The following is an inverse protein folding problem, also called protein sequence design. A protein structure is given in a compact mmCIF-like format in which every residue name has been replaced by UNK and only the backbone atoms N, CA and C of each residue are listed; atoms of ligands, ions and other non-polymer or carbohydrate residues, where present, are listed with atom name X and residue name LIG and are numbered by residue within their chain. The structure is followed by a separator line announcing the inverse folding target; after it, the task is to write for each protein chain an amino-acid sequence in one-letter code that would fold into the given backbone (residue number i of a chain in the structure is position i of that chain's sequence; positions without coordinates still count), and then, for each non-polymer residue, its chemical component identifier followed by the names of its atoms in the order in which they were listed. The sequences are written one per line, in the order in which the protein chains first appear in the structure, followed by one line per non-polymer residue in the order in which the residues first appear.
data_IF_750320005333
#
_entry.id   IF_750320005333
#
_cell.length_a   1.000
_cell.length_b   1.000
_cell.length_c   1.000
_cell.angle_alpha   90.00
_cell.angle_beta   90.00
_cell.angle_gamma   90.00
#
_symmetry.space_group_name_H-M   'P 1'
#
loop_
_entity.id
_entity.type
_entity.pdbx_description
1 polymer ?
#
# COMPACT_ATOMS: atom_id res chain seq x y z
N UNK A 1 -33.20 -26.98 -12.99
CA UNK A 1 -32.07 -26.96 -11.23
C UNK A 1 -31.34 -26.13 -11.27
N UNK A 2 -31.00 -25.38 -10.28
CA UNK A 2 -30.39 -24.26 -10.14
C UNK A 2 -30.39 -24.72 -8.59
N UNK A 3 -29.18 -24.89 -8.38
CA UNK A 3 -28.54 -25.17 -7.18
C UNK A 3 -28.75 -24.05 -6.43
N UNK A 4 -29.26 -24.20 -5.15
CA UNK A 4 -28.93 -22.99 -3.98
C UNK A 4 -28.16 -23.19 -2.95
N UNK A 5 -27.04 -22.78 -3.23
CA UNK A 5 -26.31 -22.84 -1.77
C UNK A 5 -27.13 -21.97 -0.44
N UNK A 6 -26.78 -21.87 0.51
CA UNK A 6 -27.94 -21.31 1.22
C UNK A 6 -26.46 -20.53 2.47
N UNK A 7 -27.00 -19.29 2.97
CA UNK A 7 -26.27 -18.39 3.67
C UNK A 7 -25.00 -18.72 4.70
N UNK A 8 -23.78 -18.28 4.52
CA UNK A 8 -22.96 -17.87 5.56
C UNK A 8 -22.93 -16.23 5.95
N UNK A 9 -23.37 -16.43 7.63
CA UNK A 9 -24.01 -14.87 8.13
C UNK A 9 -22.71 -14.56 8.47
N UNK A 10 -21.41 -13.84 8.16
CA UNK A 10 -20.55 -12.87 8.01
C UNK A 10 -20.03 -12.20 7.08
N UNK A 11 -20.40 -10.85 7.45
CA UNK A 11 -19.81 -10.01 6.51
C UNK A 11 -20.28 -8.86 5.32
N UNK A 12 -22.02 -8.83 5.62
CA UNK A 12 -22.33 -7.82 4.62
C UNK A 12 -22.34 -6.36 5.82
N UNK A 13 -22.36 -6.24 7.27
CA UNK A 13 -21.42 -4.86 7.92
C UNK A 13 -20.56 -4.04 7.32
N UNK A 14 -19.67 -4.81 7.01
CA UNK A 14 -18.62 -4.15 6.75
C UNK A 14 -18.17 -3.24 5.66
N UNK A 15 -18.96 -3.37 4.39
CA UNK A 15 -18.62 -3.02 2.94
C UNK A 15 -19.28 -1.87 3.02
N UNK A 16 -20.59 -1.50 4.09
CA UNK A 16 -20.96 0.16 4.02
C UNK A 16 -20.65 1.41 4.37
N UNK A 17 -20.47 0.83 5.81
CA UNK A 17 -18.96 1.74 6.13
C UNK A 17 -17.90 2.26 6.03
N UNK A 18 -17.29 1.43 4.83
CA UNK A 18 -16.21 1.92 4.11
C UNK A 18 -16.53 2.93 2.83
N UNK A 19 -17.66 3.39 2.71
CA UNK A 19 -18.54 3.64 1.67
C UNK A 19 -18.73 5.42 1.97
N UNK A 20 -18.45 5.51 3.19
CA UNK A 20 -18.84 7.55 3.89
C UNK A 20 -17.62 7.89 4.67
N UNK A 21 -16.16 7.29 4.22
CA UNK A 21 -15.12 8.24 4.91
C UNK A 21 -14.66 8.95 3.28
N UNK A 22 -15.04 10.10 3.05
CA UNK A 22 -14.65 10.92 1.79
C UNK A 22 -13.27 11.45 1.84
N UNK A 23 -12.65 11.26 3.30
CA UNK A 23 -11.03 11.70 2.87
C UNK A 23 -10.29 10.58 3.52
N UNK A 24 -10.14 10.03 2.12
CA UNK A 24 -9.28 8.82 2.00
C UNK A 24 -7.94 9.05 1.41
N UNK A 25 -6.98 8.65 1.66
CA UNK A 25 -5.58 8.95 1.43
C UNK A 25 -5.02 8.41 0.15
N UNK A 26 -4.82 9.46 -0.79
CA UNK A 26 -4.63 8.16 -2.33
C UNK A 26 -2.92 8.68 -2.37
N UNK A 27 -2.15 9.69 -1.79
CA UNK A 27 -0.72 10.02 -2.22
C UNK A 27 0.05 10.26 -0.76
N UNK A 28 0.85 9.00 -0.77
CA UNK A 28 1.83 9.69 0.62
C UNK A 28 3.04 10.09 -0.05
N UNK A 29 3.41 11.29 0.77
CA UNK A 29 5.41 11.96 0.22
C UNK A 29 5.40 11.96 1.72
N UNK A 30 7.09 10.99 2.08
CA UNK A 30 7.76 10.99 2.74
C UNK A 30 9.31 11.29 2.47
N UNK A 31 9.26 11.98 1.44
CA UNK A 31 10.35 12.49 0.68
C UNK A 31 11.96 12.77 1.39
N UNK A 32 12.59 11.92 1.48
CA UNK A 32 14.11 13.14 2.68
C UNK A 32 13.65 12.78 3.93
N UNK A 33 12.54 11.38 4.57
CA UNK A 33 12.71 11.16 5.90
C UNK A 33 13.87 10.69 6.35
N UNK A 34 15.07 11.37 7.29
CA UNK A 34 16.33 10.44 7.22
C UNK A 34 15.90 9.48 8.44
N UNK A 35 15.06 9.33 9.21
CA UNK A 35 15.06 8.44 10.29
C UNK A 35 14.50 7.23 9.93
N UNK A 36 13.47 7.27 8.92
CA UNK A 36 12.95 5.82 8.35
C UNK A 36 13.94 4.56 8.00
N UNK A 37 13.41 3.91 8.72
CA UNK A 37 14.26 2.31 8.45
C UNK A 37 13.76 1.55 7.57
N UNK A 38 12.12 1.34 7.68
CA UNK A 38 11.56 0.56 7.39
C UNK A 38 10.04 1.21 7.11
N UNK A 39 9.46 0.78 6.13
CA UNK A 39 7.96 1.15 5.59
C UNK A 39 7.33 -0.32 5.52
N UNK A 40 6.53 -0.44 6.22
CA UNK A 40 5.21 -1.68 6.00
C UNK A 40 3.96 -1.17 5.36
N UNK A 41 2.98 -2.13 4.90
CA UNK A 41 1.65 -1.83 4.81
C UNK A 41 1.46 -3.64 4.38
N UNK A 42 1.07 -3.95 5.33
CA UNK A 42 0.32 -6.06 5.78
C UNK A 42 -0.70 -5.45 4.98
N UNK A 43 -0.99 -6.79 4.15
CA UNK A 43 -2.03 -7.33 3.01
C UNK A 43 -3.56 -6.51 4.30
N UNK A 44 -3.33 -6.88 5.63
CA UNK A 44 -4.47 -6.54 6.33
C UNK A 44 -4.93 -4.95 6.50
N UNK A 45 -4.62 -4.26 5.77
CA UNK A 45 -4.01 -2.54 6.43
C UNK A 45 -5.27 -1.68 4.97
N UNK A 46 -6.00 -1.20 5.84
CA UNK A 46 -7.79 -0.77 4.66
C UNK A 46 -6.70 0.19 4.02
N UNK A 47 -5.68 0.40 3.48
CA UNK A 47 -5.24 1.61 2.55
C UNK A 47 -5.73 1.01 1.19
N UNK A 48 -7.25 1.14 0.75
CA UNK A 48 -7.74 0.62 -0.27
C UNK A 48 -7.54 2.06 -1.51
N UNK A 49 -7.13 3.21 -0.88
CA UNK A 49 -6.99 4.37 -1.79
C UNK A 49 -5.50 4.90 -2.55
N UNK A 50 -4.19 4.32 -1.50
CA UNK A 50 -3.23 4.37 -1.78
C UNK A 50 -2.84 3.79 -3.12
N UNK A 51 -2.76 5.02 -3.89
CA UNK A 51 -2.45 4.90 -5.51
C UNK A 51 -0.61 5.49 -6.16
N UNK A 52 -0.11 6.21 -4.85
CA UNK A 52 1.00 6.61 -4.67
C UNK A 52 2.05 6.76 -3.55
N UNK A 53 3.25 6.45 -3.63
CA UNK A 53 3.90 6.05 -2.26
C UNK A 53 5.32 7.03 -2.93
N UNK A 54 5.87 7.91 -2.56
CA UNK A 54 6.96 8.87 -2.62
C UNK A 54 8.08 8.91 -1.29
N UNK A 55 8.81 7.89 -1.40
CA UNK A 55 10.14 7.64 -0.51
C UNK A 55 11.29 8.25 -0.60
N UNK A 56 11.41 8.99 -1.82
CA UNK A 56 12.85 9.62 -2.50
C UNK A 56 13.61 10.02 -1.61
N UNK A 57 15.11 10.09 -1.19
CA UNK A 57 16.01 10.78 -0.76
C UNK A 57 15.51 10.08 1.14
N UNK A 58 15.43 9.22 1.38
CA UNK A 58 15.07 8.19 2.47
C UNK A 58 16.92 7.67 2.89
N UNK A 59 17.83 8.14 2.92
CA UNK A 59 18.91 8.01 2.44
C UNK A 59 19.14 6.75 3.75
N UNK A 60 18.25 6.36 4.99
CA UNK A 60 18.17 5.49 6.04
C UNK A 60 17.72 3.96 5.43
N UNK A 61 17.18 4.39 4.63
CA UNK A 61 15.55 3.33 4.73
C UNK A 61 16.00 1.79 3.79
N UNK A 62 15.91 1.27 5.15
CA UNK A 62 16.67 -0.39 4.63
C UNK A 62 15.73 -1.43 4.22
N UNK A 63 14.42 -1.31 4.54
CA UNK A 63 13.18 -2.07 3.98
C UNK A 63 11.88 -1.35 3.83
N UNK A 64 11.37 -2.14 2.58
CA UNK A 64 10.06 -1.90 2.15
C UNK A 64 9.34 -2.83 2.00
N UNK A 65 8.06 -3.24 2.27
CA UNK A 65 7.53 -4.56 2.35
C UNK A 65 5.91 -4.11 2.35
N UNK A 66 5.27 -4.15 1.32
CA UNK A 66 4.19 -3.35 0.71
C UNK A 66 3.62 -4.27 -0.44
N UNK A 67 2.27 -4.88 1.00
CA UNK A 67 0.76 -4.92 0.22
C UNK A 67 -0.23 -4.68 -0.03
N UNK A 68 -0.48 -3.81 -1.32
CA UNK A 68 -1.50 -2.74 -1.36
C UNK A 68 -2.21 -2.97 -2.81
N UNK A 69 -3.19 -3.22 -2.78
CA UNK A 69 -3.92 -3.55 -4.45
C UNK A 69 -3.94 -2.42 -5.16
N UNK A 70 -4.25 -0.95 -5.07
CA UNK A 70 -4.43 0.34 -5.46
C UNK A 70 -2.65 0.90 -5.82
N UNK A 71 -1.83 0.90 -5.44
CA UNK A 71 -0.74 1.17 -5.47
C UNK A 71 0.12 0.97 -6.97
N UNK A 72 -0.17 2.15 -7.67
CA UNK A 72 0.41 2.33 -8.76
C UNK A 72 1.68 2.58 -9.47
N UNK A 73 2.10 3.89 -8.59
CA UNK A 73 3.42 4.29 -8.51
C UNK A 73 4.33 4.17 -7.00
N UNK A 74 5.26 3.35 -6.95
CA UNK A 74 6.38 3.99 -5.69
C UNK A 74 7.75 4.17 -6.25
N UNK A 75 8.26 5.41 -5.94
CA UNK A 75 9.84 6.19 -5.97
C UNK A 75 10.10 5.41 -4.89
N UNK A 76 11.41 4.86 -4.85
CA UNK A 76 12.51 5.13 -4.03
C UNK A 76 13.85 5.59 -4.75
N UNK A 77 13.94 6.66 -5.38
CA UNK A 77 15.02 7.04 -5.70
C UNK A 77 15.87 7.79 -4.43
N UNK A 78 17.17 7.52 -4.59
CA UNK A 78 18.27 7.96 -3.62
C UNK A 78 18.40 7.29 -2.17
N UNK A 79 17.59 6.16 -2.67
CA UNK A 79 17.39 5.16 -1.18
C UNK A 79 18.77 4.66 -1.05
N UNK A 80 19.69 4.66 -0.76
CA UNK A 80 20.83 4.37 -0.57
C UNK A 80 21.30 3.00 -0.10
N UNK A 81 20.70 2.94 1.41
CA UNK A 81 20.26 1.84 2.56
C UNK A 81 19.78 0.96 1.87
N UNK A 82 19.24 0.77 0.85
CA UNK A 82 17.69 0.05 0.78
C UNK A 82 18.28 -1.72 0.57
N UNK A 83 17.54 -2.40 1.44
CA UNK A 83 18.58 -3.82 1.54
C UNK A 83 17.19 -4.92 1.37
N UNK A 84 15.92 -4.59 1.45
CA UNK A 84 14.76 -5.56 1.34
C UNK A 84 14.06 -4.86 0.47
N UNK A 85 13.06 -5.37 -0.57
CA UNK A 85 12.21 -4.88 -1.06
C UNK A 85 11.10 -5.93 -1.55
N UNK A 86 10.02 -6.00 -0.90
CA UNK A 86 8.98 -7.28 -0.87
C UNK A 86 7.70 -6.18 -1.70
N UNK A 87 7.06 -6.41 -2.36
CA UNK A 87 6.07 -6.05 -3.17
C UNK A 87 4.66 -6.94 -3.28
N UNK A 88 3.54 -6.68 -2.52
CA UNK A 88 2.14 -7.52 -3.16
C UNK A 88 1.30 -6.16 -3.71
N UNK A 89 1.64 -5.78 -4.66
CA UNK A 89 1.23 -4.86 -5.66
C UNK A 89 0.69 -5.07 -6.95
N UNK A 90 -0.31 -5.44 -6.99
CA UNK A 90 -0.40 -6.19 -8.23
C UNK A 90 -0.84 -4.96 -9.34
N UNK A 91 -1.27 -3.44 -8.91
CA UNK A 91 -1.51 -2.39 -10.27
C UNK A 91 -0.22 -1.79 -10.09
N UNK A 92 0.98 -2.03 -9.64
CA UNK A 92 2.43 -1.36 -9.82
C UNK A 92 2.76 -1.54 -11.45
N UNK A 93 2.88 -0.07 -11.75
CA UNK A 93 3.02 0.19 -13.32
C UNK A 93 4.17 0.63 -13.25
N UNK A 94 4.63 1.91 -12.11
CA UNK A 94 5.62 2.79 -12.25
C UNK A 94 6.42 2.14 -11.03
N UNK A 95 7.85 1.85 -11.08
CA UNK A 95 8.75 1.82 -10.12
C UNK A 95 9.87 2.22 -10.09
N UNK A 96 10.30 3.12 -9.27
CA UNK A 96 11.88 4.15 -10.03
C UNK A 96 12.62 3.80 -8.07
N UNK A 97 13.49 3.12 -8.97
CA UNK A 97 14.75 2.93 -8.05
C UNK A 97 16.26 3.24 -7.72
N UNK A 98 16.46 4.13 -9.45
CA UNK A 98 17.76 4.89 -9.40
C UNK A 98 17.76 6.31 -9.81
#
# INVERSE_FOLDING_TARGET
MVDICPSNSVSLRNEEAFRKSEHMLEILNCIGCPNIKTVAIPSSAPCFRLSKLNLNLSTNLKKVDLACVNLSSLNLRNCCSLEILKLDCPRLTNLQLL
#
